data_IF_054195120106
#
_entry.id   IF_054195120106
#
_cell.length_a   1.000
_cell.length_b   1.000
_cell.length_c   1.000
_cell.angle_alpha   90.00
_cell.angle_beta   90.00
_cell.angle_gamma   90.00
#
_symmetry.space_group_name_H-M   'P 1'
#
loop_
_entity.id
_entity.type
_entity.pdbx_description
1 polymer ?
#
# COMPACT_ATOMS: atom_id res chain seq x y z
N UNK A 1 -12.47 53.13 26.34
CA UNK A 1 -13.15 51.94 25.17
C UNK A 1 -11.67 51.88 24.52
N UNK A 2 -10.50 52.22 24.01
CA UNK A 2 -9.12 51.84 24.01
C UNK A 2 -8.94 49.96 24.06
N UNK A 3 -8.64 49.62 25.36
CA UNK A 3 -8.22 48.65 25.94
C UNK A 3 -9.44 47.64 25.64
N UNK A 4 -10.68 47.81 25.14
CA UNK A 4 -11.51 46.71 24.97
C UNK A 4 -11.64 46.61 23.70
N UNK A 5 -10.85 47.36 22.79
CA UNK A 5 -10.99 47.03 21.17
C UNK A 5 -9.52 46.04 21.39
N UNK A 6 -8.63 46.04 21.99
CA UNK A 6 -7.43 45.40 22.19
C UNK A 6 -7.47 44.09 22.74
N UNK A 7 -8.57 44.00 23.49
CA UNK A 7 -9.37 42.45 24.41
C UNK A 7 -9.77 42.16 23.23
N UNK A 8 -10.87 42.51 22.41
CA UNK A 8 -11.63 41.81 21.44
C UNK A 8 -10.74 41.37 20.41
N UNK A 9 -9.77 42.14 19.94
CA UNK A 9 -8.38 41.24 19.06
C UNK A 9 -7.87 40.71 19.39
N UNK A 10 -7.52 40.33 20.71
CA UNK A 10 -6.86 38.95 21.27
C UNK A 10 -7.68 38.30 21.00
N UNK A 11 -9.14 38.01 21.40
CA UNK A 11 -9.70 36.75 21.45
C UNK A 11 -10.27 36.23 20.33
N UNK A 12 -10.08 37.42 19.09
CA UNK A 12 -10.13 36.73 17.68
C UNK A 12 -8.70 36.10 17.27
N UNK A 13 -7.73 36.42 17.79
CA UNK A 13 -6.51 35.93 17.37
C UNK A 13 -6.53 34.26 17.90
N UNK A 14 -7.24 33.72 18.66
CA UNK A 14 -7.39 32.20 19.28
C UNK A 14 -8.26 31.05 18.10
N UNK A 15 -8.10 31.80 16.73
CA UNK A 15 -8.41 30.81 15.99
C UNK A 15 -7.22 29.57 16.12
N UNK A 16 -7.38 28.99 17.27
CA UNK A 16 -6.61 27.49 17.37
C UNK A 16 -7.43 26.63 16.16
N UNK A 17 -6.06 26.95 15.22
CA UNK A 17 -6.35 25.83 14.00
C UNK A 17 -6.09 24.66 15.01
N UNK A 18 -7.00 23.49 15.08
CA UNK A 18 -6.89 21.96 15.85
C UNK A 18 -6.33 21.45 14.52
N UNK A 19 -4.91 21.33 14.66
CA UNK A 19 -4.27 20.41 13.73
C UNK A 19 -5.02 18.92 13.29
N UNK A 20 -5.74 18.97 12.88
CA UNK A 20 -6.15 17.76 12.24
C UNK A 20 -4.60 16.69 12.18
N UNK A 21 -4.04 15.81 13.67
CA UNK A 21 -2.95 15.29 12.80
C UNK A 21 -2.86 14.79 12.07
N UNK A 22 -2.58 15.26 10.52
CA UNK A 22 -2.17 14.47 9.38
C UNK A 22 -1.56 13.24 9.70
N UNK A 23 -1.81 12.41 9.92
CA UNK A 23 -1.27 10.58 9.93
C UNK A 23 -1.25 10.41 8.38
N UNK A 24 0.10 11.16 7.63
CA UNK A 24 0.59 10.46 6.55
C UNK A 24 1.55 8.91 7.11
N UNK A 25 0.61 7.85 6.86
CA UNK A 25 1.25 6.54 7.22
C UNK A 25 2.34 5.79 5.94
N UNK A 26 2.01 6.32 4.69
CA UNK A 26 2.27 6.02 3.32
C UNK A 26 2.10 4.57 3.65
N UNK A 27 0.92 4.36 4.37
CA UNK A 27 0.61 2.79 4.01
C UNK A 27 -0.33 2.44 3.15
N UNK A 28 -0.34 1.51 2.45
CA UNK A 28 -1.30 0.85 1.66
C UNK A 28 -2.44 0.35 2.44
N UNK A 29 -3.92 0.67 1.88
CA UNK A 29 -5.04 0.28 2.59
C UNK A 29 -5.87 -0.59 1.60
N UNK A 30 -6.62 -1.17 1.92
CA UNK A 30 -7.87 -1.32 0.84
C UNK A 30 -9.13 -1.25 1.89
N UNK A 31 -10.30 -0.40 1.35
CA UNK A 31 -11.25 0.16 2.07
C UNK A 31 -12.78 -0.42 1.20
N UNK A 32 -13.34 -1.48 2.30
CA UNK A 32 -14.87 -2.10 2.20
C UNK A 32 -15.95 -1.11 2.78
N UNK A 33 -17.40 -0.88 2.28
CA UNK A 33 -17.99 -0.26 2.68
C UNK A 33 -18.63 -1.69 3.59
N UNK A 34 -19.96 -1.17 4.41
CA UNK A 34 -20.52 -1.92 5.39
C UNK A 34 -21.11 -3.19 4.90
N UNK A 35 -21.78 -3.39 3.48
CA UNK A 35 -22.02 -4.46 2.78
C UNK A 35 -20.65 -5.56 2.22
N UNK A 36 -19.30 -5.25 3.10
CA UNK A 36 -18.49 -6.54 2.45
C UNK A 36 -17.75 -5.63 1.02
N UNK A 37 -17.91 -4.99 0.05
CA UNK A 37 -18.04 -4.65 -0.88
C UNK A 37 -16.50 -3.83 -0.69
N UNK A 38 -15.43 -4.02 -1.64
CA UNK A 38 -14.47 -3.36 -1.57
C UNK A 38 -15.02 -1.62 -2.39
N UNK A 39 -14.72 -0.81 -1.65
CA UNK A 39 -15.09 0.68 -2.28
C UNK A 39 -13.88 1.69 -2.85
N UNK A 40 -12.75 1.15 -1.97
CA UNK A 40 -11.28 2.09 -2.31
C UNK A 40 -10.39 1.13 -1.99
N UNK A 41 -9.32 1.79 -2.53
CA UNK A 41 -7.61 1.28 -2.20
C UNK A 41 -6.47 2.09 -2.60
N UNK A 42 -5.59 2.08 -1.96
CA UNK A 42 -4.78 3.37 -1.91
C UNK A 42 -3.47 3.44 -0.95
N UNK A 43 -2.81 4.43 -0.89
CA UNK A 43 -1.90 4.89 0.34
C UNK A 43 -2.37 5.91 1.10
N UNK A 44 -2.68 5.63 2.39
CA UNK A 44 -3.45 6.37 3.48
C UNK A 44 -1.91 7.79 3.78
N UNK A 45 -3.34 8.99 2.74
CA UNK A 45 -2.84 10.24 3.05
C UNK A 45 -2.58 11.05 4.28
N UNK A 46 -4.25 11.01 4.68
CA UNK A 46 -4.37 11.67 6.24
C UNK A 46 -5.28 10.44 6.45
N UNK A 47 -6.12 10.46 7.90
CA UNK A 47 -6.91 10.46 8.64
C UNK A 47 -7.68 11.33 9.39
N UNK A 48 -8.83 11.71 9.05
CA UNK A 48 -9.58 12.65 10.08
C UNK A 48 -10.38 11.76 11.16
N UNK A 49 -11.45 12.09 12.01
CA UNK A 49 -12.59 11.94 12.45
C UNK A 49 -13.34 11.33 12.00
N UNK A 50 -13.59 11.77 10.53
CA UNK A 50 -14.60 11.80 9.85
C UNK A 50 -15.17 10.73 8.74
N UNK A 51 -13.24 10.79 8.12
CA UNK A 51 -12.92 10.32 6.64
C UNK A 51 -11.36 10.09 7.04
N UNK A 52 -11.37 9.22 5.51
CA UNK A 52 -9.56 8.76 5.31
C UNK A 52 -9.33 9.32 3.47
N UNK A 53 -8.36 10.12 3.71
CA UNK A 53 -7.33 10.62 2.11
C UNK A 53 -6.98 9.57 1.81
N UNK A 54 -7.00 9.01 0.78
CA UNK A 54 -6.06 8.06 -0.06
C UNK A 54 -5.38 8.42 -0.91
N UNK A 55 -4.07 8.15 -1.45
CA UNK A 55 -3.68 8.51 -2.40
C UNK A 55 -3.84 7.22 -3.09
N UNK A 56 -4.45 7.24 -4.51
CA UNK A 56 -4.70 6.28 -5.85
C UNK A 56 -4.58 6.70 -6.86
N UNK A 57 -3.81 6.14 -7.92
CA UNK A 57 -3.74 6.33 -9.31
C UNK A 57 -3.64 7.23 -9.49
N UNK A 58 -2.71 7.97 -8.66
CA UNK A 58 -1.82 9.77 -9.04
C UNK A 58 -3.59 10.83 -8.56
N UNK A 59 -4.43 10.47 -7.92
CA UNK A 59 -5.43 11.20 -7.36
C UNK A 59 -5.46 10.74 -5.53
N UNK A 60 -6.11 11.93 -4.89
CA UNK A 60 -6.17 12.29 -3.73
C UNK A 60 -7.87 11.76 -3.64
N UNK A 61 -8.29 10.30 -2.97
CA UNK A 61 -9.83 10.09 -2.72
C UNK A 61 -9.92 10.89 -0.95
N UNK A 62 -11.37 11.13 -1.04
CA UNK A 62 -11.63 11.59 0.13
C UNK A 62 -12.96 10.11 0.75
N UNK A 63 -12.62 9.08 1.54
CA UNK A 63 -13.32 8.16 1.86
C UNK A 63 -14.41 8.15 3.46
N UNK A 64 -15.18 9.34 3.40
CA UNK A 64 -16.38 9.43 4.83
C UNK A 64 -17.01 8.23 5.23
N UNK A 65 -16.45 8.49 6.73
CA UNK A 65 -16.43 7.13 7.96
C UNK A 65 -18.05 6.69 7.59
N UNK A 66 -19.07 7.29 7.40
CA UNK A 66 -20.38 6.40 6.74
C UNK A 66 -20.29 5.51 6.02
N UNK A 67 -19.11 5.17 5.24
CA UNK A 67 -19.34 4.31 3.53
C UNK A 67 -17.83 3.51 4.27
N UNK A 68 -17.16 3.86 5.25
CA UNK A 68 -16.34 2.58 5.75
C UNK A 68 -16.86 1.46 6.80
N UNK A 69 -16.95 0.25 6.32
CA UNK A 69 -17.09 -1.15 7.09
C UNK A 69 -15.79 -1.72 7.51
N UNK A 70 -14.40 -2.03 6.62
CA UNK A 70 -13.57 -2.86 6.50
C UNK A 70 -12.49 -2.06 5.80
N UNK A 71 -11.43 -2.04 6.80
CA UNK A 71 -10.00 -2.15 6.45
C UNK A 71 -9.09 -2.64 6.37
N UNK A 72 -8.19 -2.99 5.57
CA UNK A 72 -7.30 -4.07 4.97
C UNK A 72 -6.04 -3.34 4.66
N UNK A 73 -4.93 -3.74 5.32
CA UNK A 73 -3.63 -3.19 5.37
C UNK A 73 -2.88 -3.99 4.13
N UNK A 74 -3.18 -5.34 4.06
CA UNK A 74 -2.15 -6.14 2.87
C UNK A 74 -2.84 -5.42 1.43
N UNK A 75 -2.09 -5.83 0.53
CA UNK A 75 -2.30 -6.07 -0.95
C UNK A 75 -2.96 -7.12 -1.08
N UNK A 76 -3.22 -7.37 -2.48
CA UNK A 76 -3.46 -8.72 -3.46
C UNK A 76 -2.66 -9.48 -3.82
N UNK A 77 -3.24 -10.58 -3.09
CA UNK A 77 -2.11 -11.57 -3.31
C UNK A 77 -1.43 -11.87 -5.01
N UNK A 78 -2.35 -11.19 -5.66
CA UNK A 78 -1.91 -11.15 -7.33
C UNK A 78 -0.55 -10.31 -7.15
N UNK A 79 -0.13 -9.06 -6.49
CA UNK A 79 0.53 -8.26 -6.74
C UNK A 79 1.48 -8.79 -6.41
N UNK A 80 2.15 -9.98 -5.56
CA UNK A 80 3.17 -10.74 -5.18
C UNK A 80 3.37 -11.62 -6.52
N UNK A 81 2.40 -12.49 -6.77
CA UNK A 81 2.13 -13.26 -8.03
C UNK A 81 3.12 -12.56 -9.24
N UNK A 82 2.45 -11.25 -9.91
CA UNK A 82 2.85 -10.30 -10.48
C UNK A 82 4.20 -10.00 -10.88
N UNK A 83 4.75 -9.67 -9.35
CA UNK A 83 5.90 -9.05 -9.09
C UNK A 83 7.22 -10.54 -9.09
N UNK A 84 6.41 -11.97 -8.58
CA UNK A 84 7.66 -12.76 -8.88
C UNK A 84 7.62 -13.15 -10.38
N UNK A 85 6.39 -13.35 -10.85
CA UNK A 85 6.67 -13.76 -12.60
C UNK A 85 7.34 -12.36 -13.12
N UNK A 86 7.17 -11.25 -12.97
CA UNK A 86 8.17 -9.89 -13.89
C UNK A 86 9.56 -10.77 -13.14
N UNK A 87 10.11 -10.84 -12.11
CA UNK A 87 11.36 -10.93 -11.64
C UNK A 87 12.16 -12.15 -12.04
N UNK A 88 11.32 -13.57 -12.09
CA UNK A 88 11.72 -14.88 -12.28
C UNK A 88 11.85 -14.76 -13.88
N UNK A 89 10.98 -14.38 -14.56
CA UNK A 89 10.91 -14.31 -16.19
C UNK A 89 11.79 -13.65 -16.49
N UNK A 90 12.32 -12.52 -16.45
CA UNK A 90 13.17 -11.53 -16.60
C UNK A 90 15.04 -12.31 -16.31
N UNK A 91 14.72 -12.56 -14.80
CA UNK A 91 15.95 -13.43 -14.59
C UNK A 91 16.35 -15.02 -15.41
N UNK A 92 15.36 -15.59 -15.58
CA UNK A 92 16.19 -16.69 -16.31
C UNK A 92 15.83 -16.24 -18.17
N UNK A 93 15.31 -15.61 -18.38
CA UNK A 93 15.49 -14.35 -20.13
C UNK A 93 16.56 -14.60 -20.06
N UNK A 94 17.88 -13.47 -19.43
CA UNK A 94 18.78 -13.09 -19.02
C UNK A 94 20.01 -14.49 -19.11
N UNK A 95 19.57 -15.36 -18.44
CA UNK A 95 20.65 -16.29 -17.86
C UNK A 95 20.35 -17.46 -19.65
N UNK A 96 19.04 -17.72 -19.80
CA UNK A 96 18.54 -18.55 -20.91
C UNK A 96 19.80 -17.41 -22.19
N UNK A 97 19.65 -16.45 -22.80
CA UNK A 97 20.06 -15.46 -23.49
C UNK A 97 22.00 -15.96 -23.58
N UNK A 98 22.30 -15.57 -22.06
CA UNK A 98 23.42 -15.47 -22.16
C UNK A 98 24.45 -16.96 -22.24
N UNK A 99 23.37 -18.05 -22.29
CA UNK A 99 24.19 -19.50 -22.92
C UNK A 99 24.17 -19.48 -24.40
N UNK A 100 23.43 -18.67 -25.33
CA UNK A 100 24.25 -18.63 -26.68
C UNK A 100 23.25 -19.49 -27.23
N UNK A 101 24.07 -19.68 -28.83
CA UNK A 101 23.32 -20.52 -29.44
C UNK A 101 23.70 -22.01 -29.25
N UNK A 102 22.70 -22.91 -29.80
CA UNK A 102 23.36 -24.13 -29.62
C UNK A 102 23.80 -24.87 -30.73
N UNK A 103 25.09 -25.31 -30.93
CA UNK A 103 25.86 -25.77 -32.17
C UNK A 103 25.55 -26.94 -32.29
N UNK A 104 25.23 -28.30 -31.18
CA UNK A 104 25.12 -29.48 -31.84
C UNK A 104 23.81 -30.24 -30.80
N UNK A 105 22.81 -31.01 -31.21
CA UNK A 105 21.66 -31.32 -30.43
C UNK A 105 20.54 -31.36 -31.40
N UNK A 106 19.72 -32.30 -30.41
CA UNK A 106 18.37 -32.85 -31.02
C UNK A 106 17.68 -31.90 -31.04
N UNK A 107 17.86 -30.63 -30.84
CA UNK A 107 16.71 -29.16 -31.01
C UNK A 107 18.23 -28.25 -30.71
N UNK A 108 17.95 -27.31 -31.89
CA UNK A 108 19.02 -26.33 -31.94
C UNK A 108 18.22 -24.77 -32.01
N UNK A 109 18.33 -24.64 -30.40
CA UNK A 109 18.48 -23.23 -30.02
C UNK A 109 18.41 -21.85 -30.28
N UNK A 110 18.45 -20.97 -30.54
CA UNK A 110 18.90 -19.74 -30.97
C UNK A 110 19.07 -19.33 -29.17
N UNK A 111 19.64 -17.95 -28.75
CA UNK A 111 19.71 -17.62 -27.87
C UNK A 111 18.47 -16.82 -27.23
N UNK A 112 18.02 -16.66 -28.26
CA UNK A 112 16.66 -15.81 -28.63
C UNK A 112 15.71 -16.47 -28.16
N UNK A 113 15.42 -18.59 -28.40
CA UNK A 113 13.95 -19.07 -28.20
C UNK A 113 15.04 -19.36 -26.49
N UNK A 114 16.36 -19.78 -26.25
CA UNK A 114 16.08 -19.67 -24.66
C UNK A 114 15.78 -18.87 -23.74
N UNK A 115 16.20 -17.71 -24.36
CA UNK A 115 15.64 -16.12 -23.62
C UNK A 115 14.16 -16.01 -23.69
N UNK A 116 13.55 -16.72 -24.80
CA UNK A 116 12.01 -16.60 -24.83
C UNK A 116 11.24 -18.09 -23.68
N UNK A 117 12.04 -18.95 -23.72
CA UNK A 117 11.82 -20.50 -22.46
C UNK A 117 12.39 -19.72 -21.28
N UNK A 118 13.41 -19.53 -20.95
CA UNK A 118 13.41 -19.05 -19.66
C UNK A 118 12.64 -17.73 -19.02
N UNK A 119 11.74 -16.81 -19.64
CA UNK A 119 11.08 -15.61 -19.77
C UNK A 119 9.82 -16.22 -19.42
N UNK A 120 9.08 -17.25 -19.85
CA UNK A 120 8.18 -18.16 -19.72
C UNK A 120 8.25 -19.43 -18.43
N UNK A 121 8.86 -19.97 -18.59
CA UNK A 121 9.29 -20.59 -17.26
C UNK A 121 10.06 -19.92 -16.03
N UNK A 122 10.10 -19.35 -16.15
CA UNK A 122 11.19 -18.14 -14.95
C UNK A 122 10.10 -17.22 -14.59
N UNK A 123 9.38 -17.12 -15.63
CA UNK A 123 7.44 -16.11 -15.04
C UNK A 123 7.04 -17.34 -14.22
N UNK A 124 6.83 -18.20 -14.70
CA UNK A 124 5.88 -18.96 -14.16
C UNK A 124 6.36 -19.92 -12.25
N UNK A 125 7.62 -19.98 -12.73
CA UNK A 125 8.16 -19.89 -10.94
C UNK A 125 8.20 -19.12 -10.10
N UNK A 126 8.65 -17.78 -10.90
CA UNK A 126 8.46 -16.63 -9.98
C UNK A 126 7.01 -16.20 -9.57
N UNK A 127 6.20 -16.55 -10.17
CA UNK A 127 4.58 -16.99 -10.11
C UNK A 127 4.28 -17.19 -8.99
N UNK A 128 4.68 -18.70 -8.85
CA UNK A 128 4.64 -19.78 -7.69
C UNK A 128 5.07 -19.31 -6.57
N UNK A 129 6.30 -18.92 -6.49
CA UNK A 129 6.74 -18.30 -5.60
C UNK A 129 6.14 -17.31 -4.71
N UNK A 130 5.79 -16.33 -5.72
CA UNK A 130 5.12 -14.69 -5.62
C UNK A 130 4.13 -15.24 -4.74
N UNK A 131 3.21 -16.53 -5.54
CA UNK A 131 1.74 -17.04 -4.44
C UNK A 131 1.86 -17.37 -3.48
N UNK A 132 3.43 -18.54 -2.87
CA UNK A 132 3.40 -19.08 -1.48
C UNK A 132 3.89 -17.61 -0.65
N UNK A 133 4.88 -16.56 -1.09
CA UNK A 133 5.08 -15.77 -0.11
C UNK A 133 3.73 -14.51 0.23
N UNK A 134 2.70 -14.53 -0.82
CA UNK A 134 1.52 -14.38 -0.26
C UNK A 134 0.38 -14.67 0.73
N UNK A 135 0.94 -15.61 1.26
CA UNK A 135 0.21 -16.56 2.10
C UNK A 135 0.64 -16.43 3.30
N UNK A 136 2.33 -16.31 3.62
CA UNK A 136 2.77 -15.92 4.80
C UNK A 136 2.71 -14.12 5.22
N UNK A 137 2.32 -13.18 4.21
CA UNK A 137 2.42 -11.91 4.65
C UNK A 137 0.87 -12.03 5.56
N UNK A 138 1.00 -11.55 7.16
CA UNK A 138 -0.43 -10.90 7.74
C UNK A 138 -0.84 -9.96 7.51
N UNK A 139 -2.19 -9.80 6.94
CA UNK A 139 -3.23 -8.81 6.86
C UNK A 139 -3.66 -8.60 8.44
N UNK A 140 -3.17 -7.19 8.47
CA UNK A 140 -4.52 -6.68 9.75
C UNK A 140 -5.95 -6.27 9.37
N UNK A 141 -6.54 -6.84 10.20
CA UNK A 141 -8.29 -6.09 9.55
C UNK A 141 -8.92 -5.30 10.79
N UNK A 142 -9.21 -4.33 10.26
CA UNK A 142 -9.86 -3.52 11.01
C UNK A 142 -11.45 -3.48 10.74
N UNK A 143 -12.33 -3.35 11.82
CA UNK A 143 -13.64 -3.24 11.26
C UNK A 143 -14.18 -1.96 12.05
N UNK A 144 -14.42 -1.06 11.16
CA UNK A 144 -14.70 0.36 11.68
C UNK A 144 -16.46 0.57 11.80
N UNK A 145 -17.55 -0.31 10.73
CA UNK A 145 -18.80 0.09 10.54
C UNK A 145 -19.10 1.15 11.61
N UNK A 146 -18.65 2.37 10.07
CA UNK A 146 -19.06 3.67 10.65
C UNK A 146 -18.76 4.39 12.02
N UNK A 147 -18.21 3.58 13.15
CA UNK A 147 -17.73 4.26 14.06
C UNK A 147 -16.75 4.88 14.47
N UNK A 148 -16.90 5.94 15.21
CA UNK A 148 -15.71 6.81 15.29
C UNK A 148 -14.51 6.16 16.27
N UNK A 149 -15.16 6.13 17.50
CA UNK A 149 -14.12 5.12 18.07
C UNK A 149 -12.94 4.62 17.30
N UNK A 150 -13.57 3.22 16.74
CA UNK A 150 -12.62 2.20 15.84
C UNK A 150 -11.78 3.19 15.30
N UNK A 151 -12.72 3.95 14.25
CA UNK A 151 -11.51 5.01 13.45
C UNK A 151 -10.57 5.54 14.00
N UNK A 152 -10.90 6.10 15.44
CA UNK A 152 -9.52 6.57 15.82
C UNK A 152 -8.81 5.80 16.63
N UNK A 153 -9.00 4.11 16.97
CA UNK A 153 -8.05 2.94 16.96
C UNK A 153 -7.10 2.89 15.70
N UNK A 154 -7.64 2.69 14.85
CA UNK A 154 -6.97 2.45 13.29
C UNK A 154 -6.31 3.66 13.36
N UNK A 155 -6.66 4.93 13.75
CA UNK A 155 -5.61 6.21 13.48
C UNK A 155 -4.33 5.95 13.98
N UNK A 156 -3.99 5.90 15.44
CA UNK A 156 -3.44 5.54 16.68
C UNK A 156 -2.49 4.15 16.50
N UNK A 157 -3.11 3.23 15.68
CA UNK A 157 -2.34 2.14 15.47
C UNK A 157 -1.56 2.52 14.22
N UNK A 158 -2.20 2.89 13.00
CA UNK A 158 -1.33 3.56 12.07
C UNK A 158 -0.47 4.60 12.50
N UNK A 159 -0.33 5.55 13.13
CA UNK A 159 0.62 6.24 14.03
C UNK A 159 1.89 5.77 14.62
N UNK A 160 1.86 4.69 15.39
CA UNK A 160 2.58 3.71 16.34
C UNK A 160 3.39 2.71 15.23
N UNK A 161 2.57 2.38 13.80
CA UNK A 161 3.45 1.84 12.76
C UNK A 161 4.67 2.62 12.10
N UNK A 162 3.91 3.71 11.87
CA UNK A 162 4.78 4.83 11.61
C UNK A 162 6.43 5.32 12.55
N UNK A 163 5.83 5.47 13.54
CA UNK A 163 7.16 5.59 14.60
C UNK A 163 7.72 4.53 14.39
N UNK A 164 7.28 3.08 14.23
CA UNK A 164 8.10 2.15 14.65
C UNK A 164 9.54 1.87 13.49
N UNK A 165 8.64 2.09 12.24
CA UNK A 165 9.52 2.01 11.14
C UNK A 165 10.28 3.20 10.70
N UNK A 166 9.64 3.97 11.52
CA UNK A 166 10.97 5.77 11.57
C UNK A 166 12.12 5.27 12.52
N UNK A 167 11.84 4.68 13.91
CA UNK A 167 12.82 4.16 14.20
C UNK A 167 13.88 2.83 13.93
N UNK A 168 13.50 2.57 13.60
CA UNK A 168 13.84 0.90 12.98
C UNK A 168 14.85 1.81 11.61
N UNK A 169 14.69 2.59 11.06
CA UNK A 169 15.53 3.19 9.41
C UNK A 169 16.80 4.43 10.27
N UNK A 170 16.75 4.81 11.60
CA UNK A 170 17.32 4.93 12.20
C UNK A 170 18.57 4.61 13.11
N UNK A 171 18.34 2.83 13.37
CA UNK A 171 19.55 2.46 13.84
C UNK A 171 20.35 1.77 12.88
N UNK A 172 20.23 2.04 11.60
CA UNK A 172 21.22 1.56 10.53
C UNK A 172 21.74 2.88 10.10
#
# INVERSE_FOLDING_TARGET
MKYLIIAIILILSINVSGQNEVVDANIFIRIYNLQGKKIEKGKIKSISNTSIELYSKGKTIEVPLSKIGIIKTKRSAGNNVAKGALIGGVSLAVLGYSDGDDNSGLALFSATDKAAFGLVGGGILGAAIGGVTSIFKKSKLYIIDGNEMKLKDFKEAMLLERMTKAKKNTEI
#
